data_IF_662389337016
#
_entry.id   IF_662389337016
#
_cell.length_a   1.000
_cell.length_b   1.000
_cell.length_c   1.000
_cell.angle_alpha   90.00
_cell.angle_beta   90.00
_cell.angle_gamma   90.00
#
_symmetry.space_group_name_H-M   'P 1'
#
loop_
_entity.id
_entity.type
_entity.pdbx_description
1 polymer ?
#
# COMPACT_ATOMS: atom_id res chain seq x y z
N UNK A 1 7.33 -15.65 -4.31
CA UNK A 1 7.31 -14.28 -3.89
C UNK A 1 6.41 -14.02 -3.56
N UNK A 2 5.02 -13.80 -4.22
CA UNK A 2 3.80 -13.18 -4.16
C UNK A 2 3.07 -13.96 -3.36
N UNK A 3 3.47 -15.29 -2.68
CA UNK A 3 2.92 -16.25 -1.68
C UNK A 3 3.37 -16.11 0.02
N UNK A 4 4.49 -15.28 -0.12
CA UNK A 4 4.82 -14.57 1.10
C UNK A 4 4.30 -13.54 1.37
N UNK A 5 3.66 -12.32 0.50
CA UNK A 5 2.84 -11.48 0.54
C UNK A 5 1.46 -11.89 0.84
N UNK A 6 1.09 -13.13 0.28
CA UNK A 6 0.10 -13.30 0.43
C UNK A 6 0.03 -14.16 2.30
N UNK A 7 0.97 -14.87 2.49
CA UNK A 7 1.06 -15.28 4.00
C UNK A 7 1.15 -14.00 5.05
N UNK A 8 1.71 -12.68 4.81
CA UNK A 8 1.79 -11.89 5.74
C UNK A 8 0.77 -10.88 5.76
N UNK A 9 0.05 -10.94 4.74
CA UNK A 9 -1.17 -9.86 4.75
C UNK A 9 -2.49 -11.02 5.17
N UNK A 10 -2.34 -12.17 4.64
CA UNK A 10 -3.20 -13.07 5.84
C UNK A 10 -2.96 -12.76 7.65
N UNK A 11 -1.64 -13.45 7.94
CA UNK A 11 -1.40 -12.93 9.29
C UNK A 11 -1.56 -11.23 9.72
N UNK A 12 -1.85 -10.43 8.76
CA UNK A 12 -1.97 -9.06 9.44
C UNK A 12 -3.49 -8.98 9.41
N UNK A 13 -4.38 -10.00 9.19
CA UNK A 13 -5.65 -9.76 8.67
C UNK A 13 -6.15 -10.52 10.02
N UNK A 14 -5.96 -11.73 10.02
CA UNK A 14 -6.45 -12.32 11.10
C UNK A 14 -5.63 -12.78 12.38
N UNK A 15 -6.39 -12.78 13.70
CA UNK A 15 -6.21 -12.30 15.08
C UNK A 15 -5.01 -13.28 15.22
N UNK A 16 -4.42 -13.54 16.11
CA UNK A 16 -3.28 -14.60 17.12
C UNK A 16 -4.00 -15.75 17.05
N UNK A 17 -5.11 -15.87 17.69
CA UNK A 17 -5.88 -17.37 17.99
C UNK A 17 -6.47 -18.28 16.62
N UNK A 18 -6.55 -17.41 15.74
CA UNK A 18 -7.16 -17.54 14.48
C UNK A 18 -5.67 -18.22 13.16
N UNK A 19 -4.67 -17.55 13.31
CA UNK A 19 -3.62 -17.72 12.73
C UNK A 19 -2.96 -19.59 13.23
N UNK A 20 -3.36 -19.96 14.23
CA UNK A 20 -3.12 -21.17 14.36
C UNK A 20 -3.67 -21.67 13.53
N UNK A 21 -4.83 -21.90 13.06
CA UNK A 21 -5.22 -22.71 12.17
C UNK A 21 -5.78 -22.29 10.02
N UNK A 22 -5.13 -21.04 10.12
CA UNK A 22 -5.36 -20.41 8.92
C UNK A 22 -3.88 -20.20 8.34
N UNK A 23 -2.79 -20.83 8.96
CA UNK A 23 -1.51 -20.46 8.78
C UNK A 23 -0.86 -21.99 7.89
N UNK A 24 -1.46 -23.15 8.61
CA UNK A 24 -1.46 -24.74 8.26
C UNK A 24 -2.31 -24.49 6.94
N UNK A 25 -3.24 -24.01 7.29
CA UNK A 25 -4.70 -24.51 6.22
C UNK A 25 -4.10 -24.03 4.83
N UNK A 26 -3.12 -22.80 5.04
CA UNK A 26 -2.36 -22.04 3.11
C UNK A 26 -1.45 -23.14 3.13
N UNK A 27 -0.75 -23.71 3.72
CA UNK A 27 0.12 -24.49 3.61
C UNK A 27 -0.47 -25.78 2.80
N UNK A 28 -1.60 -26.07 3.36
CA UNK A 28 -2.02 -27.61 2.83
C UNK A 28 -2.82 -27.45 1.36
N UNK A 29 -3.30 -26.23 1.44
CA UNK A 29 -3.98 -25.92 0.34
C UNK A 29 -2.49 -25.58 -0.75
N UNK A 30 -1.67 -25.09 -0.70
CA UNK A 30 -0.15 -24.96 -1.31
C UNK A 30 0.52 -26.51 -1.93
N UNK A 31 -0.23 -27.27 -0.62
CA UNK A 31 0.05 -28.72 -0.97
C UNK A 31 -0.61 -29.35 -2.01
N UNK A 32 -1.85 -28.95 -1.79
CA UNK A 32 -3.05 -29.44 -3.35
C UNK A 32 -2.72 -29.28 -4.12
N UNK A 33 -2.30 -28.02 -4.13
CA UNK A 33 -1.83 -27.18 -5.94
C UNK A 33 -0.81 -28.04 -6.45
N UNK A 34 0.59 -28.22 -5.77
CA UNK A 34 1.56 -29.00 -6.01
C UNK A 34 1.15 -30.28 -6.57
N UNK A 35 0.20 -31.55 -5.95
CA UNK A 35 -0.01 -32.58 -6.24
C UNK A 35 -0.66 -32.87 -7.49
N UNK A 36 -1.87 -31.15 -7.25
CA UNK A 36 -2.97 -31.17 -8.56
C UNK A 36 -1.98 -31.20 -9.73
N UNK A 37 -0.94 -30.02 -9.81
CA UNK A 37 -0.15 -30.06 -10.64
C UNK A 37 0.70 -31.04 -11.55
N UNK A 38 1.22 -31.90 -10.51
CA UNK A 38 1.67 -33.61 -10.32
C UNK A 38 1.01 -34.18 -11.24
N UNK A 39 -0.28 -34.34 -11.00
CA UNK A 39 -1.14 -35.35 -11.38
C UNK A 39 -2.11 -35.12 -12.87
N UNK A 40 -2.01 -33.16 -13.31
CA UNK A 40 -1.87 -32.98 -14.80
C UNK A 40 -0.74 -33.14 -15.92
N UNK A 41 0.50 -33.37 -14.87
CA UNK A 41 1.09 -33.20 -15.72
C UNK A 41 1.40 -35.27 -16.16
N UNK A 42 1.13 -35.75 -15.15
CA UNK A 42 0.75 -37.38 -15.69
C UNK A 42 0.12 -37.96 -16.76
N UNK A 43 -1.24 -37.54 -16.57
CA UNK A 43 -2.41 -37.14 -17.22
C UNK A 43 -2.21 -36.56 -18.96
N UNK A 44 -1.68 -35.52 -19.18
CA UNK A 44 -1.36 -34.78 -20.39
C UNK A 44 -0.13 -35.20 -20.49
N UNK A 45 0.37 -35.98 -21.71
CA UNK A 45 1.38 -35.77 -22.28
C UNK A 45 2.20 -34.59 -22.86
N UNK A 46 1.24 -34.27 -23.43
CA UNK A 46 1.48 -32.70 -24.06
C UNK A 46 1.70 -31.44 -22.78
N UNK A 47 3.33 -31.01 -23.14
CA UNK A 47 3.54 -30.18 -22.21
C UNK A 47 2.65 -28.39 -22.10
N UNK A 48 1.85 -28.27 -23.21
CA UNK A 48 1.08 -26.96 -23.55
C UNK A 48 -0.19 -26.84 -23.01
N UNK A 49 -0.23 -28.18 -22.48
CA UNK A 49 -1.69 -28.46 -21.38
C UNK A 49 -1.58 -28.22 -20.49
N UNK A 50 -0.32 -28.50 -19.56
CA UNK A 50 0.32 -28.37 -18.31
C UNK A 50 0.24 -26.49 -18.50
N UNK A 51 0.47 -25.96 -19.39
CA UNK A 51 0.72 -24.83 -19.27
C UNK A 51 -0.50 -23.53 -19.21
N UNK A 52 -1.12 -24.08 -19.97
CA UNK A 52 -2.42 -23.79 -20.30
C UNK A 52 -3.24 -23.71 -19.02
N UNK A 53 -3.30 -25.25 -18.03
CA UNK A 53 -4.00 -24.83 -16.82
C UNK A 53 -3.07 -23.86 -15.59
N UNK A 54 -1.73 -24.56 -15.89
CA UNK A 54 -0.83 -22.86 -14.90
C UNK A 54 -1.35 -21.53 -15.26
N UNK A 55 -1.63 -21.45 -16.11
CA UNK A 55 -2.00 -19.64 -16.96
C UNK A 55 -3.23 -19.56 -16.55
N UNK A 56 -4.13 -20.55 -16.44
CA UNK A 56 -5.43 -20.51 -16.49
C UNK A 56 -5.82 -20.08 -14.68
N UNK A 57 -5.09 -21.10 -13.76
CA UNK A 57 -4.83 -20.51 -12.01
C UNK A 57 -4.75 -19.06 -12.06
N UNK A 58 -3.42 -18.57 -12.66
CA UNK A 58 -2.84 -17.44 -12.41
C UNK A 58 -3.42 -16.39 -12.95
N UNK A 59 -4.41 -15.93 -13.77
CA UNK A 59 -5.11 -15.59 -14.76
C UNK A 59 -6.94 -15.22 -13.74
N UNK A 60 -6.84 -16.61 -12.84
CA UNK A 60 -8.14 -16.64 -12.04
C UNK A 60 -7.89 -15.95 -10.60
N UNK A 61 -6.53 -15.78 -10.47
CA UNK A 61 -5.64 -14.83 -9.29
C UNK A 61 -6.09 -13.43 -9.76
N UNK A 62 -6.57 -12.76 -10.47
CA UNK A 62 -6.15 -11.50 -10.72
C UNK A 62 -7.34 -10.74 -10.26
N UNK A 63 -8.60 -11.21 -10.67
CA UNK A 63 -9.73 -10.21 -9.61
C UNK A 63 -9.58 -10.92 -8.01
N UNK A 64 -8.67 -11.79 -7.18
CA UNK A 64 -8.79 -11.05 -6.02
C UNK A 64 -7.77 -10.16 -5.57
N UNK A 65 -7.04 -9.75 -6.54
CA UNK A 65 -5.94 -8.04 -6.04
C UNK A 65 -7.36 -7.81 -5.73
N UNK A 66 -8.66 -7.25 -6.49
CA UNK A 66 -9.17 -6.34 -6.21
C UNK A 66 -10.27 -6.28 -4.74
N UNK A 67 -10.28 -7.49 -4.28
CA UNK A 67 -11.62 -7.99 -3.28
C UNK A 67 -10.34 -7.63 -2.10
N UNK A 68 -8.99 -8.11 -1.81
CA UNK A 68 -8.27 -8.00 -0.94
C UNK A 68 -7.64 -6.24 -0.75
N UNK A 69 -8.26 -6.11 0.61
CA UNK A 69 -7.46 -4.46 0.96
C UNK A 69 -6.05 -4.55 1.64
N UNK A 70 -5.97 -3.44 0.67
CA UNK A 70 -4.54 -2.84 0.98
C UNK A 70 -4.38 -3.22 2.78
N UNK A 71 -2.53 -3.25 2.73
CA UNK A 71 -2.35 -3.82 4.06
C UNK A 71 -2.30 -2.57 5.32
N UNK A 72 -2.76 -2.20 6.38
CA UNK A 72 -2.84 -1.43 7.13
C UNK A 72 -1.85 -0.47 7.54
N UNK A 73 -0.45 -1.69 7.76
CA UNK A 73 0.41 -1.12 8.08
C UNK A 73 1.31 -0.25 7.06
N UNK A 74 0.93 -0.56 5.70
CA UNK A 74 1.60 0.09 4.47
C UNK A 74 0.77 1.25 4.40
N UNK A 75 -0.55 1.12 4.72
CA UNK A 75 -1.03 2.61 4.59
C UNK A 75 -0.49 3.68 5.83
N UNK A 76 -0.70 2.78 6.43
CA UNK A 76 -0.13 4.01 7.87
C UNK A 76 1.33 4.55 7.93
N UNK A 77 2.67 4.02 7.35
CA UNK A 77 3.96 3.97 6.78
C UNK A 77 3.45 5.53 6.01
N UNK A 78 2.63 5.11 4.77
CA UNK A 78 2.38 6.10 3.29
C UNK A 78 1.58 7.32 4.05
N UNK A 79 1.42 7.68 5.16
CA UNK A 79 0.58 8.49 5.66
C UNK A 79 -0.99 8.52 5.19
N UNK A 80 -1.79 7.77 4.62
CA UNK A 80 -3.13 7.56 3.94
C UNK A 80 -3.29 7.06 5.18
N UNK A 81 -3.65 8.03 6.45
CA UNK A 81 -4.48 7.46 7.49
C UNK A 81 -6.37 6.97 7.51
N UNK A 82 -6.38 7.85 6.86
CA UNK A 82 -8.08 7.65 6.10
C UNK A 82 -8.62 6.30 5.80
N UNK A 83 -7.60 5.53 4.77
CA UNK A 83 -7.72 4.06 4.38
C UNK A 83 -7.28 3.38 5.29
N UNK A 84 -6.53 3.49 5.93
CA UNK A 84 -5.56 2.47 7.41
C UNK A 84 -6.92 1.91 8.42
N UNK A 85 -7.74 3.50 8.75
CA UNK A 85 -8.92 3.95 9.55
C UNK A 85 -10.16 2.49 8.95
N UNK A 86 -10.09 2.50 7.70
CA UNK A 86 -11.26 1.74 7.10
C UNK A 86 -10.57 0.63 7.12
N UNK A 87 -9.92 -0.07 6.63
CA UNK A 87 -9.11 -1.08 6.92
C UNK A 87 -9.24 -1.77 7.81
N UNK A 88 -8.90 -1.12 9.03
CA UNK A 88 -8.79 -1.48 10.39
C UNK A 88 -9.80 -2.06 10.93
N UNK A 89 -11.12 -0.99 10.54
CA UNK A 89 -12.90 -1.17 10.91
C UNK A 89 -13.52 -2.36 10.34
N UNK A 90 -13.03 -3.03 9.39
CA UNK A 90 -13.05 -4.00 8.38
C UNK A 90 -12.66 -5.25 9.27
N UNK A 91 -11.27 -5.37 9.46
CA UNK A 91 -10.77 -5.97 10.46
C UNK A 91 -11.30 -6.58 11.92
N UNK A 92 -11.95 -5.65 11.96
CA UNK A 92 -12.52 -5.56 13.68
C UNK A 92 -13.41 -6.31 13.42
N UNK A 93 -14.54 -5.95 12.91
CA UNK A 93 -15.93 -6.76 12.30
C UNK A 93 -15.56 -8.20 12.04
N UNK A 94 -14.81 -8.36 11.07
CA UNK A 94 -14.17 -9.72 11.02
C UNK A 94 -13.85 -10.27 11.64
N UNK A 95 -13.19 -10.12 12.67
CA UNK A 95 -12.41 -10.51 14.00
C UNK A 95 -13.24 -10.62 15.28
N UNK A 96 -14.09 -9.55 15.01
CA UNK A 96 -15.15 -9.56 16.53
C UNK A 96 -14.55 -9.08 17.58
N UNK A 97 -13.42 -8.12 17.30
CA UNK A 97 -12.89 -7.19 18.55
C UNK A 97 -12.95 -5.76 17.80
N UNK A 98 -13.88 -5.13 18.74
CA UNK A 98 -13.95 -3.99 18.45
C UNK A 98 -12.20 -3.08 18.62
N UNK A 99 -12.13 -2.23 17.89
CA UNK A 99 -10.81 -1.31 18.09
C UNK A 99 -10.93 -0.66 18.76
N UNK A 100 -9.54 -0.38 19.71
CA UNK A 100 -9.69 0.33 21.06
C UNK A 100 -9.76 1.90 20.27
N UNK A 101 -10.79 2.22 21.37
CA UNK A 101 -10.89 3.93 20.84
C UNK A 101 -9.57 4.73 21.12
N UNK A 102 -8.60 4.47 21.52
CA UNK A 102 -7.62 5.42 21.98
C UNK A 102 -6.67 4.86 20.63
N UNK A 103 -6.78 4.20 20.00
CA UNK A 103 -6.14 3.79 18.55
C UNK A 103 -6.39 4.95 17.51
N UNK A 104 -8.39 4.66 17.35
CA UNK A 104 -9.25 5.49 16.61
C UNK A 104 -8.83 6.73 16.24
N UNK A 105 -8.60 7.45 18.02
CA UNK A 105 -8.06 8.82 18.07
C UNK A 105 -7.11 9.36 17.65
N UNK A 106 -5.43 8.14 17.91
CA UNK A 106 -4.78 7.97 17.30
C UNK A 106 -4.46 8.50 15.71
N UNK A 107 -5.04 8.00 15.03
CA UNK A 107 -5.28 7.84 14.00
C UNK A 107 -5.95 9.10 13.35
N UNK A 108 -6.84 9.28 13.83
CA UNK A 108 -7.77 10.91 14.06
C UNK A 108 -6.64 11.87 14.11
N UNK A 109 -6.13 12.18 15.35
CA UNK A 109 -4.90 13.03 15.26
C UNK A 109 -4.09 13.16 14.18
N UNK A 110 -3.67 12.35 13.76
CA UNK A 110 -2.73 12.36 12.85
C UNK A 110 -3.08 12.29 11.13
N UNK A 111 -4.68 12.19 10.78
CA UNK A 111 -5.23 13.18 10.18
C UNK A 111 -5.52 14.48 10.08
N UNK A 112 -5.57 15.02 11.79
CA UNK A 112 -5.80 16.54 11.70
C UNK A 112 -4.33 16.95 11.54
N UNK A 113 -3.78 16.47 12.15
CA UNK A 113 -1.78 17.04 11.72
C UNK A 113 -1.71 16.85 10.47
N UNK A 114 -1.98 16.15 9.16
CA UNK A 114 -1.64 16.04 8.20
C UNK A 114 -2.54 17.26 7.11
N UNK A 115 -3.84 17.47 7.83
CA UNK A 115 -4.91 18.57 6.89
C UNK A 115 -3.51 19.78 7.22
N UNK A 116 -3.62 19.99 8.81
CA UNK A 116 -2.83 21.64 9.29
C UNK A 116 -1.83 21.91 8.46
N UNK A 117 -0.69 20.56 8.22
CA UNK A 117 0.76 20.90 7.78
C UNK A 117 0.37 20.75 5.70
N UNK A 118 -0.82 20.48 5.60
CA UNK A 118 -0.93 21.09 4.47
C UNK A 118 -1.82 22.43 4.15
N UNK A 119 -2.39 22.91 5.17
CA UNK A 119 -2.94 24.14 5.12
C UNK A 119 -1.83 25.52 4.96
N UNK A 120 -1.23 25.16 6.50
CA UNK A 120 0.02 25.84 6.08
C UNK A 120 1.36 26.19 4.88
N UNK A 121 1.48 25.08 4.31
CA UNK A 121 1.93 24.57 2.92
C UNK A 121 0.94 25.67 1.67
N UNK A 122 0.22 25.88 2.37
CA UNK A 122 -0.71 26.58 1.06
C UNK A 122 -1.14 27.68 1.19
N UNK A 123 -0.63 27.76 2.78
CA UNK A 123 -0.88 29.50 2.71
C UNK A 123 1.22 30.17 3.01
N UNK A 124 2.05 29.27 3.09
CA UNK A 124 3.29 29.50 2.40
C UNK A 124 3.85 29.60 1.06
N UNK A 125 3.18 28.90 0.81
CA UNK A 125 3.38 28.81 -0.96
C UNK A 125 2.19 30.27 -1.34
N UNK A 126 1.23 30.51 -1.28
CA UNK A 126 -0.01 31.28 -1.56
C UNK A 126 1.03 32.87 -1.40
N UNK A 127 1.37 33.11 0.27
CA UNK A 127 1.97 34.20 0.59
C UNK A 127 3.09 34.36 0.21
N UNK A 128 4.42 33.64 -0.16
CA UNK A 128 5.19 33.66 -1.77
C UNK A 128 5.16 33.74 -2.64
N UNK A 129 3.88 33.55 -3.71
CA UNK A 129 3.13 33.76 -4.42
C UNK A 129 2.69 34.98 -4.48
N UNK A 130 2.31 35.49 -3.54
CA UNK A 130 1.88 37.36 -3.18
C UNK A 130 2.96 38.13 -3.21
N UNK A 131 3.95 37.53 -2.40
CA UNK A 131 5.39 38.43 -2.36
C UNK A 131 5.94 38.47 -3.73
N UNK A 132 6.31 37.44 -4.57
CA UNK A 132 6.30 37.33 -6.00
C UNK A 132 6.19 38.28 -6.86
N UNK A 133 4.57 38.79 -6.55
CA UNK A 133 3.87 39.34 -7.79
C UNK A 133 4.42 40.99 -7.20
N UNK A 134 4.34 40.95 -5.68
CA UNK A 134 4.57 42.41 -5.48
C UNK A 134 5.54 42.79 -5.78
N UNK A 135 6.82 41.80 -5.18
CA UNK A 135 8.18 41.99 -5.83
C UNK A 135 8.31 42.31 -7.15
N UNK A 136 7.76 41.51 -8.34
CA UNK A 136 7.68 41.91 -9.45
C UNK A 136 7.47 42.74 -10.11
N UNK A 137 6.91 44.10 -9.62
CA UNK A 137 6.77 45.47 -9.85
C UNK A 137 7.95 46.01 -9.81
N UNK A 138 8.89 45.75 -9.32
CA UNK A 138 9.95 46.69 -9.61
C UNK A 138 11.12 45.76 -10.16
N UNK A 139 11.12 46.64 -11.70
CA UNK A 139 11.92 46.38 -12.38
C UNK A 139 12.96 47.81 -12.50
N UNK A 140 14.21 47.33 -11.67
CA UNK A 140 15.35 47.76 -11.43
C UNK A 140 16.65 47.41 -12.13
N UNK A 141 16.89 47.62 -13.24
CA UNK A 141 17.78 46.75 -14.28
C UNK A 141 19.44 47.12 -13.14
N UNK A 142 19.91 45.92 -13.16
CA UNK A 142 21.19 46.46 -13.21
C UNK A 142 22.24 45.52 -13.25
N UNK A 143 22.50 44.89 -14.50
CA UNK A 143 23.93 44.56 -14.73
C UNK A 143 24.70 43.68 -14.28
N UNK A 144 24.42 42.54 -14.30
CA UNK A 144 26.31 41.67 -15.18
C UNK A 144 26.27 40.11 -14.58
N UNK A 145 26.41 39.77 -15.86
CA UNK A 145 26.77 37.95 -16.14
C UNK A 145 28.10 37.77 -14.92
N UNK A 146 27.45 36.80 -14.17
CA UNK A 146 28.61 35.84 -13.60
C UNK A 146 28.37 34.59 -13.92
N UNK A 147 29.17 33.97 -14.61
CA UNK A 147 29.87 32.51 -15.33
C UNK A 147 29.52 31.62 -14.39
N UNK A 148 28.67 30.79 -15.48
CA UNK A 148 28.78 28.54 -14.67
C UNK A 148 30.20 28.25 -14.80
N UNK A 149 31.22 29.48 -14.55
CA UNK A 149 32.76 28.62 -14.57
C UNK A 149 33.44 28.56 -13.09
N UNK A 150 33.02 29.08 -11.87
CA UNK A 150 33.62 30.04 -10.66
C UNK A 150 33.10 28.44 -9.66
N UNK A 151 32.05 27.23 -9.95
CA UNK A 151 32.12 26.03 -9.25
C UNK A 151 33.00 25.36 -9.75
N UNK A 152 34.47 25.50 -9.22
CA UNK A 152 35.41 23.86 -9.46
C UNK A 152 36.67 24.49 -9.35
N UNK A 153 37.06 24.65 -7.53
CA UNK A 153 37.93 23.93 -7.23
C UNK A 153 37.96 23.38 -5.62
#
# INVERSE_FOLDING_TARGET
GADLVGVILAAELFALKQRTLIMPAMACFWGMGVISTSLIGFLFRNWRHAQIFISGVSLLSIPLIWILPESARWLTVNRKYKKALRVLQRMAKCNGRPIEDEVVKQYEAAIARKTTEKEKDLETHGSMTIKEKFCGGRKHNKMKTFTVVDIFR
#
